data_IF_956168284519
#
_entry.id   IF_956168284519
#
_cell.length_a   1.000
_cell.length_b   1.000
_cell.length_c   1.000
_cell.angle_alpha   90.00
_cell.angle_beta   90.00
_cell.angle_gamma   90.00
#
_symmetry.space_group_name_H-M   'P 1'
#
loop_
_entity.id
_entity.type
_entity.pdbx_description
1 polymer ?
#
# COMPACT_ATOMS: atom_id res chain seq x y z
N UNK A 1 55.63 51.98 62.77
CA UNK A 1 56.90 51.80 61.78
C UNK A 1 56.50 50.34 60.60
N UNK A 2 56.30 50.76 59.30
CA UNK A 2 56.74 49.83 58.19
C UNK A 2 55.83 48.82 58.32
N UNK A 3 55.65 48.33 57.00
CA UNK A 3 55.14 48.88 55.96
C UNK A 3 54.66 47.39 55.15
N UNK A 4 53.94 47.63 54.37
CA UNK A 4 53.74 46.70 53.31
C UNK A 4 54.14 44.81 52.90
N UNK A 5 53.36 44.27 52.16
CA UNK A 5 53.41 43.51 50.96
C UNK A 5 52.09 42.71 50.33
N UNK A 6 51.32 43.27 49.77
CA UNK A 6 50.94 42.04 48.24
C UNK A 6 50.49 40.73 48.33
N UNK A 7 49.50 40.56 47.30
CA UNK A 7 49.75 39.83 45.79
C UNK A 7 48.65 38.39 46.49
N UNK A 8 47.62 38.10 45.12
CA UNK A 8 47.14 37.52 44.16
C UNK A 8 47.00 35.82 44.52
N UNK A 9 45.03 35.54 44.48
CA UNK A 9 44.32 34.68 44.37
C UNK A 9 43.41 34.20 43.96
N UNK A 10 43.13 34.40 42.24
CA UNK A 10 41.57 34.01 42.00
C UNK A 10 40.60 33.01 42.60
N UNK A 11 39.29 32.85 42.23
CA UNK A 11 38.42 33.41 41.25
C UNK A 11 37.17 33.15 41.21
N UNK A 12 36.17 33.63 40.82
CA UNK A 12 34.55 32.90 40.31
C UNK A 12 33.69 32.78 41.76
N UNK A 13 33.06 33.48 42.28
CA UNK A 13 30.93 34.02 41.42
C UNK A 13 30.52 32.19 41.78
N UNK A 14 29.27 32.80 42.58
CA UNK A 14 27.98 32.78 41.88
C UNK A 14 26.92 32.42 43.19
N UNK A 15 26.30 33.16 43.29
CA UNK A 15 25.29 34.25 43.76
C UNK A 15 23.85 33.74 43.23
N UNK A 16 22.99 33.07 44.30
CA UNK A 16 21.56 33.00 43.46
C UNK A 16 21.14 32.05 43.25
N UNK A 17 19.63 31.29 43.43
CA UNK A 17 18.58 30.78 43.17
C UNK A 17 17.70 29.90 43.66
N UNK A 18 17.15 30.46 44.93
CA UNK A 18 16.50 29.81 45.31
C UNK A 18 15.04 30.46 45.04
N UNK A 19 14.04 30.25 43.87
CA UNK A 19 12.94 30.94 43.42
C UNK A 19 12.17 30.04 42.18
N UNK A 20 12.79 28.70 42.01
CA UNK A 20 12.21 28.15 40.81
C UNK A 20 11.45 26.66 40.65
N UNK A 21 11.17 26.31 41.90
CA UNK A 21 10.12 25.45 42.24
C UNK A 21 8.68 25.59 42.30
N UNK A 22 8.43 26.84 42.63
CA UNK A 22 6.88 27.08 42.79
C UNK A 22 5.89 27.64 41.35
N UNK A 23 6.98 27.29 40.30
CA UNK A 23 6.47 28.23 39.15
C UNK A 23 6.53 26.58 37.77
N UNK A 24 7.44 26.03 38.32
CA UNK A 24 6.95 24.89 37.70
C UNK A 24 6.00 23.63 37.28
N UNK A 25 5.36 23.74 39.08
CA UNK A 25 4.27 22.75 39.14
C UNK A 25 2.72 23.63 38.71
N UNK A 26 2.89 24.71 38.91
CA UNK A 26 1.79 25.41 38.07
C UNK A 26 1.75 25.19 36.67
N UNK A 27 3.09 25.18 35.94
CA UNK A 27 3.08 25.11 33.86
C UNK A 27 2.81 23.57 33.84
N UNK A 28 3.46 22.78 34.80
CA UNK A 28 2.87 21.13 34.22
C UNK A 28 1.50 20.82 34.46
N UNK A 29 0.61 21.47 35.01
CA UNK A 29 -0.92 21.66 34.56
C UNK A 29 -1.33 22.18 33.57
N UNK A 30 -0.79 22.96 32.71
CA UNK A 30 -1.09 23.38 31.54
C UNK A 30 -0.64 22.51 30.50
N UNK A 31 -0.10 21.44 30.74
CA UNK A 31 0.01 20.75 29.82
C UNK A 31 -1.12 19.45 29.68
N UNK A 32 -2.23 19.81 29.74
CA UNK A 32 -3.45 18.96 29.42
C UNK A 32 -2.71 18.62 27.93
N UNK A 33 -3.14 16.94 27.30
CA UNK A 33 -2.89 17.27 25.86
C UNK A 33 -3.78 18.06 25.14
N UNK A 34 -3.51 18.82 24.30
CA UNK A 34 -4.08 19.73 23.47
C UNK A 34 -4.63 18.60 23.03
N UNK A 35 -6.15 18.10 23.25
CA UNK A 35 -7.60 17.85 22.66
C UNK A 35 -7.17 17.48 20.76
N UNK A 36 -6.46 16.24 20.86
CA UNK A 36 -6.47 15.97 19.41
C UNK A 36 -7.58 15.10 19.23
N UNK A 37 -8.89 16.24 18.87
CA UNK A 37 -9.86 15.66 19.22
C UNK A 37 -10.94 15.34 17.75
N UNK A 38 -10.13 16.34 16.59
CA UNK A 38 -10.43 15.31 15.02
C UNK A 38 -9.85 14.65 14.54
N UNK A 39 -9.41 13.55 15.17
CA UNK A 39 -8.38 12.15 14.50
C UNK A 39 -8.94 11.01 15.11
N UNK A 40 -9.74 10.73 14.64
CA UNK A 40 -10.40 9.41 14.87
C UNK A 40 -11.85 8.85 15.09
N UNK A 41 -12.94 8.19 15.38
CA UNK A 41 -14.06 8.00 15.36
C UNK A 41 -15.38 9.16 15.98
N UNK A 42 -14.31 10.33 16.37
CA UNK A 42 -15.32 11.86 16.77
C UNK A 42 -15.41 10.90 18.28
N UNK A 43 -14.61 10.74 19.14
CA UNK A 43 -14.67 10.33 20.49
C UNK A 43 -13.96 11.62 21.17
N UNK A 44 -14.40 12.53 21.96
CA UNK A 44 -13.59 13.54 22.20
C UNK A 44 -13.73 12.59 23.89
N UNK A 45 -12.53 13.66 24.52
CA UNK A 45 -12.09 13.74 26.19
C UNK A 45 -13.53 13.36 27.06
N UNK A 46 -13.54 12.44 27.96
CA UNK A 46 -14.89 12.40 29.11
C UNK A 46 -15.94 11.55 28.13
N UNK A 47 -15.63 10.76 27.50
CA UNK A 47 -16.75 10.37 26.16
C UNK A 47 -17.77 10.84 25.22
N UNK A 48 -17.25 12.27 25.46
CA UNK A 48 -18.21 13.42 24.32
C UNK A 48 -18.48 12.88 22.75
N UNK A 49 -19.47 13.03 22.30
CA UNK A 49 -19.26 12.65 20.89
C UNK A 49 -19.59 13.87 20.14
N UNK A 50 -18.20 13.49 19.51
CA UNK A 50 -17.71 14.40 18.47
C UNK A 50 -17.87 14.15 16.88
N UNK A 51 -18.61 13.50 16.82
CA UNK A 51 -18.57 13.13 15.36
C UNK A 51 -19.22 13.93 14.74
N UNK A 52 -18.55 14.59 13.46
CA UNK A 52 -18.82 15.39 12.65
C UNK A 52 -19.79 15.04 11.65
N UNK A 53 -19.55 13.90 10.51
CA UNK A 53 -20.31 13.53 10.05
C UNK A 53 -20.97 11.91 10.57
N UNK A 54 -22.04 11.84 10.25
CA UNK A 54 -22.97 10.21 10.36
C UNK A 54 -23.64 10.46 9.30
N UNK A 55 -23.06 8.64 9.29
CA UNK A 55 -23.58 8.18 8.16
C UNK A 55 -24.90 7.27 8.92
N UNK A 56 -25.93 7.31 8.10
CA UNK A 56 -27.00 6.24 8.00
C UNK A 56 -27.39 4.82 7.29
N UNK A 57 -26.50 5.34 6.20
CA UNK A 57 -26.86 4.34 5.47
C UNK A 57 -26.10 4.06 4.47
N UNK A 58 -25.47 3.32 3.48
CA UNK A 58 -24.22 3.31 2.60
C UNK A 58 -24.94 1.98 1.66
N UNK A 59 -25.74 2.08 0.68
CA UNK A 59 -26.16 0.93 -0.20
C UNK A 59 -25.18 1.30 -1.75
N UNK A 60 -24.83 -0.11 -1.41
CA UNK A 60 -24.07 -0.34 -3.12
C UNK A 60 -24.82 -0.93 -4.20
N UNK A 61 -25.39 -0.24 -5.14
CA UNK A 61 -26.40 -0.72 -6.16
C UNK A 61 -25.56 -1.03 -7.12
N UNK A 62 -25.68 -2.11 -8.35
CA UNK A 62 -24.60 -2.09 -9.76
C UNK A 62 -26.24 -1.61 -10.59
N UNK A 63 -24.91 -0.31 -11.46
CA UNK A 63 -25.28 -0.05 -12.58
C UNK A 63 -25.77 -0.41 -13.75
N UNK A 64 -26.50 -1.57 -14.05
CA UNK A 64 -27.03 -2.50 -15.11
C UNK A 64 -26.19 -3.41 -15.17
N UNK A 65 -25.67 -4.31 -16.46
CA UNK A 65 -24.31 -4.99 -16.75
C UNK A 65 -23.34 -4.59 -16.93
N UNK A 66 -23.12 -3.57 -16.47
CA UNK A 66 -21.86 -2.55 -16.34
C UNK A 66 -21.01 -2.98 -15.02
N UNK A 67 -19.27 -2.88 -15.11
CA UNK A 67 -18.63 -3.00 -13.33
C UNK A 67 -18.78 -2.06 -13.14
N UNK A 68 -20.09 -0.76 -13.12
CA UNK A 68 -19.88 0.61 -12.49
C UNK A 68 -20.84 0.34 -11.33
N UNK A 69 -20.76 1.05 -9.89
CA UNK A 69 -21.55 0.88 -8.72
C UNK A 69 -21.68 2.14 -8.58
N UNK A 70 -23.13 2.38 -8.00
CA UNK A 70 -23.59 3.72 -7.61
C UNK A 70 -23.76 3.19 -6.11
N UNK A 71 -22.78 4.10 -5.07
CA UNK A 71 -23.37 4.29 -3.94
C UNK A 71 -24.49 5.60 -3.48
N UNK A 72 -25.35 4.56 -3.15
CA UNK A 72 -26.84 5.48 -2.28
C UNK A 72 -26.12 5.38 -0.53
N UNK A 73 -26.23 7.06 -0.29
CA UNK A 73 -25.61 7.47 0.93
C UNK A 73 -26.47 8.35 1.50
N UNK A 74 -26.91 8.05 2.68
CA UNK A 74 -27.76 8.74 3.47
C UNK A 74 -26.72 9.28 5.19
N UNK A 75 -26.64 10.39 5.13
CA UNK A 75 -25.80 10.56 6.12
C UNK A 75 -26.81 12.34 7.11
N UNK A 76 -25.78 12.51 8.00
CA UNK A 76 -26.54 13.71 9.09
C UNK A 76 -25.09 14.49 9.14
N UNK A 77 -25.25 16.17 9.43
CA UNK A 77 -24.03 16.65 9.49
C UNK A 77 -24.16 17.58 10.65
N UNK A 78 -24.99 17.12 11.90
CA UNK A 78 -25.12 17.88 13.34
C UNK A 78 -24.24 19.09 13.36
N UNK A 79 -23.04 18.94 13.12
CA UNK A 79 -22.21 20.32 14.00
C UNK A 79 -21.62 20.98 13.15
N UNK A 80 -21.49 20.43 11.57
CA UNK A 80 -20.96 20.93 10.48
C UNK A 80 -21.77 22.24 10.31
N UNK A 81 -21.04 23.26 9.81
CA UNK A 81 -21.84 24.34 9.32
C UNK A 81 -22.31 24.15 7.87
N UNK A 82 -23.67 25.31 7.76
CA UNK A 82 -24.30 24.60 6.12
C UNK A 82 -23.78 25.64 5.48
N UNK A 83 -22.92 24.66 4.02
CA UNK A 83 -22.19 25.40 2.67
C UNK A 83 -21.01 24.97 3.05
N UNK A 84 -20.52 24.47 4.47
CA UNK A 84 -19.20 23.40 4.35
C UNK A 84 -19.10 22.38 2.96
N UNK A 85 -17.99 22.45 2.48
CA UNK A 85 -17.31 21.29 1.23
C UNK A 85 -16.76 20.35 2.33
N UNK A 86 -17.14 18.96 2.03
CA UNK A 86 -16.98 18.18 2.64
C UNK A 86 -16.21 16.81 1.87
N UNK A 87 -15.05 16.39 1.90
CA UNK A 87 -14.52 15.50 0.67
C UNK A 87 -14.91 14.09 1.74
N UNK A 88 -15.42 13.21 0.82
CA UNK A 88 -15.64 12.20 0.83
C UNK A 88 -14.73 10.90 0.27
N UNK A 89 -13.48 10.68 1.30
CA UNK A 89 -12.60 9.72 0.74
C UNK A 89 -12.97 8.44 0.86
N UNK A 90 -13.22 7.65 -0.73
CA UNK A 90 -13.91 6.65 -0.36
C UNK A 90 -12.59 5.64 -0.40
N UNK A 91 -12.26 4.70 0.74
CA UNK A 91 -10.97 4.07 1.03
C UNK A 91 -11.10 2.65 0.85
N UNK A 92 -9.85 1.79 0.73
CA UNK A 92 -10.02 0.44 0.89
C UNK A 92 -8.72 0.34 1.73
N UNK A 93 -8.47 -0.01 2.93
CA UNK A 93 -7.72 -0.13 3.88
C UNK A 93 -7.23 1.88 3.69
N UNK A 94 -5.62 1.73 3.61
CA UNK A 94 -5.30 3.33 3.68
C UNK A 94 -4.83 3.31 2.57
N UNK A 95 -5.08 2.79 1.36
CA UNK A 95 -5.48 3.15 -0.18
C UNK A 95 -6.91 4.18 -0.77
N UNK A 96 -6.58 5.24 -1.39
CA UNK A 96 -7.57 6.27 -1.69
C UNK A 96 -8.06 5.73 -2.76
N UNK A 97 -9.50 5.20 -3.11
CA UNK A 97 -9.75 4.37 -4.12
C UNK A 97 -10.54 5.88 -5.23
N UNK A 98 -11.71 6.79 -4.56
CA UNK A 98 -11.65 7.73 -5.31
C UNK A 98 -12.69 9.31 -4.48
N UNK A 99 -12.57 10.20 -4.56
CA UNK A 99 -12.85 11.66 -3.66
C UNK A 99 -14.17 11.73 -4.38
N UNK A 100 -15.24 11.99 -3.65
CA UNK A 100 -16.50 12.66 -3.95
C UNK A 100 -16.18 13.82 -2.87
N UNK A 101 -17.44 15.33 -2.91
CA UNK A 101 -17.08 16.70 -2.46
C UNK A 101 -18.57 16.44 -2.39
N UNK A 102 -19.05 17.07 -1.53
CA UNK A 102 -20.83 16.96 -0.82
C UNK A 102 -20.46 18.43 -0.22
N UNK A 103 -21.47 19.17 -0.02
CA UNK A 103 -21.78 20.35 0.20
C UNK A 103 -22.54 20.07 1.41
N UNK A 104 -22.50 20.60 2.45
CA UNK A 104 -23.56 20.62 3.55
C UNK A 104 -24.73 21.42 3.31
N UNK A 105 -25.95 20.72 3.51
CA UNK A 105 -27.49 21.71 2.82
C UNK A 105 -27.93 21.88 4.11
N UNK A 106 -28.81 23.30 3.61
CA UNK A 106 -29.40 24.07 4.81
C UNK A 106 -29.99 22.84 6.32
N UNK A 107 -30.68 22.09 5.63
CA UNK A 107 -31.05 20.64 6.71
C UNK A 107 -29.99 20.01 7.15
N UNK A 108 -29.16 19.94 7.01
CA UNK A 108 -27.60 19.08 7.30
C UNK A 108 -28.02 17.35 7.26
N UNK A 109 -28.92 17.39 6.07
CA UNK A 109 -28.97 15.75 5.80
C UNK A 109 -28.71 15.84 4.65
N UNK A 110 -27.86 14.76 4.08
CA UNK A 110 -27.67 14.46 2.71
C UNK A 110 -28.43 13.16 2.20
N UNK A 111 -28.49 13.02 1.03
CA UNK A 111 -28.77 12.01 0.45
C UNK A 111 -28.01 12.19 -1.18
N UNK A 112 -27.00 11.02 -0.81
CA UNK A 112 -26.50 11.60 -2.54
C UNK A 112 -26.22 10.12 -3.26
N UNK A 113 -25.93 10.15 -4.41
CA UNK A 113 -26.07 9.19 -5.37
C UNK A 113 -24.98 9.30 -6.05
N UNK A 114 -24.17 8.29 -5.64
CA UNK A 114 -22.21 8.60 -5.77
C UNK A 114 -21.97 7.64 -7.06
N UNK A 115 -21.76 7.89 -8.17
CA UNK A 115 -21.31 7.22 -8.45
C UNK A 115 -19.89 6.65 -8.78
N UNK A 116 -19.62 5.23 -8.44
CA UNK A 116 -18.52 4.59 -8.45
C UNK A 116 -17.11 4.49 -9.89
N UNK A 117 -15.99 4.86 -9.93
CA UNK A 117 -14.84 4.18 -10.74
C UNK A 117 -15.90 2.59 -11.07
N UNK A 118 -15.16 2.35 -12.14
CA UNK A 118 -15.40 0.70 -12.54
C UNK A 118 -14.10 0.04 -11.36
N UNK A 119 -14.98 -0.77 -10.47
CA UNK A 119 -14.34 -1.65 -9.32
C UNK A 119 -15.01 -2.91 -9.50
N UNK A 120 -14.11 -4.39 -9.42
CA UNK A 120 -14.50 -5.63 -8.98
C UNK A 120 -15.31 -5.78 -7.76
N UNK A 121 -16.06 -6.80 -7.98
CA UNK A 121 -16.96 -7.12 -6.50
C UNK A 121 -15.89 -7.86 -5.83
N UNK A 122 -15.54 -7.27 -4.44
CA UNK A 122 -14.65 -8.48 -3.22
C UNK A 122 -15.52 -8.39 -2.30
N UNK A 123 -14.68 -9.26 -1.28
CA UNK A 123 -15.74 -9.20 -0.04
C UNK A 123 -14.31 -8.39 1.30
N UNK A 124 -13.55 -7.92 0.64
CA UNK A 124 -12.69 -6.44 1.08
C UNK A 124 -13.61 -5.63 1.52
N UNK A 125 -13.74 -4.80 2.99
CA UNK A 125 -14.51 -3.99 2.90
C UNK A 125 -14.17 -2.48 2.80
N UNK A 126 -14.95 -1.76 1.77
CA UNK A 126 -14.48 -0.44 1.77
C UNK A 126 -15.22 0.61 2.83
N UNK A 127 -14.87 1.97 2.85
CA UNK A 127 -15.19 2.44 3.89
C UNK A 127 -14.60 4.18 3.14
N UNK A 128 -15.60 5.20 4.10
CA UNK A 128 -15.09 6.68 3.78
C UNK A 128 -14.49 7.59 5.09
N UNK A 129 -13.81 8.22 4.79
CA UNK A 129 -13.09 9.10 5.47
C UNK A 129 -13.26 10.64 4.85
N UNK A 130 -13.79 11.06 5.42
CA UNK A 130 -14.48 12.70 5.83
C UNK A 130 -13.39 13.24 5.82
N UNK A 131 -12.81 14.72 5.24
CA UNK A 131 -12.27 15.54 5.11
C UNK A 131 -12.04 17.19 4.74
N UNK A 132 -12.57 17.96 6.06
CA UNK A 132 -12.75 19.17 5.70
C UNK A 132 -11.42 20.06 5.66
N UNK A 133 -11.40 20.62 4.28
CA UNK A 133 -10.15 21.48 4.04
C UNK A 133 -10.55 23.06 4.21
N UNK A 134 -9.89 23.97 4.90
CA UNK A 134 -10.06 24.98 4.83
C UNK A 134 -9.71 26.19 3.78
N UNK A 135 -8.91 25.44 2.98
CA UNK A 135 -8.72 25.96 2.05
C UNK A 135 -9.79 25.76 0.61
N UNK A 136 -10.76 24.66 0.74
CA UNK A 136 -11.58 24.68 -0.39
C UNK A 136 -13.12 25.04 -0.16
N UNK A 137 -12.59 25.68 1.42
CA UNK A 137 -14.59 26.93 1.73
C UNK A 137 -14.85 28.04 1.34
N UNK A 138 -15.71 28.36 1.05
CA UNK A 138 -16.18 29.53 0.42
C UNK A 138 -15.45 30.45 2.15
N UNK A 139 -15.30 31.72 1.78
CA UNK A 139 -15.11 32.88 3.10
C UNK A 139 -16.05 32.88 4.15
N UNK A 140 -17.97 32.39 3.70
CA UNK A 140 -18.80 32.41 4.47
C UNK A 140 -18.40 31.03 5.21
N UNK A 141 -18.36 30.33 4.76
CA UNK A 141 -18.64 28.51 5.34
C UNK A 141 -17.15 28.70 6.63
N UNK A 142 -16.28 29.34 5.68
CA UNK A 142 -14.71 29.14 6.27
C UNK A 142 -14.68 30.13 8.27
N UNK A 143 -15.69 31.58 7.69
CA UNK A 143 -15.86 32.35 8.98
C UNK A 143 -16.77 31.70 10.18
N UNK A 144 -17.71 30.57 9.53
CA UNK A 144 -18.53 29.89 10.46
C UNK A 144 -17.68 28.67 11.04
N UNK A 145 -16.90 27.96 10.27
CA UNK A 145 -16.17 26.94 10.94
C UNK A 145 -14.72 27.52 12.18
N UNK A 146 -14.18 28.60 11.70
CA UNK A 146 -13.27 29.37 12.44
C UNK A 146 -13.93 29.56 13.98
N UNK A 147 -15.37 29.83 13.94
CA UNK A 147 -16.30 30.26 15.38
C UNK A 147 -16.51 29.21 16.26
N UNK A 148 -15.98 27.96 15.83
CA UNK A 148 -16.41 26.24 16.42
C UNK A 148 -15.14 25.94 16.93
N UNK A 149 -14.44 26.23 17.83
CA UNK A 149 -12.61 26.48 17.93
C UNK A 149 -12.34 24.77 18.14
N UNK A 150 -13.40 24.52 19.60
CA UNK A 150 -13.58 23.28 19.32
C UNK A 150 -13.46 21.87 18.98
N UNK A 151 -14.23 22.35 18.03
CA UNK A 151 -14.95 21.09 16.80
C UNK A 151 -14.08 21.48 15.68
N UNK A 152 -13.20 22.69 15.62
CA UNK A 152 -12.45 22.76 14.13
C UNK A 152 -11.45 23.78 14.77
N UNK A 153 -10.14 23.59 15.61
CA UNK A 153 -9.13 23.79 16.04
C UNK A 153 -8.18 24.00 14.68
N UNK A 154 -7.52 25.16 14.88
CA UNK A 154 -6.84 25.48 13.39
C UNK A 154 -5.40 24.69 13.09
N UNK A 155 -4.98 24.93 14.33
CA UNK A 155 -3.79 23.47 14.65
C UNK A 155 -3.86 22.19 13.69
N UNK A 156 -5.06 21.67 13.85
CA UNK A 156 -5.82 20.56 13.55
C UNK A 156 -6.29 20.13 11.89
N UNK A 157 -6.00 21.44 11.16
CA UNK A 157 -6.48 21.19 10.05
C UNK A 157 -5.64 20.71 8.76
N UNK A 158 -6.01 20.03 7.89
CA UNK A 158 -7.53 19.48 7.41
C UNK A 158 -7.94 18.57 8.45
N UNK A 159 -9.36 18.68 9.05
CA UNK A 159 -9.50 17.81 10.05
C UNK A 159 -10.28 16.82 9.23
N UNK A 160 -10.30 15.63 10.02
CA UNK A 160 -10.56 14.31 9.13
C UNK A 160 -11.01 13.13 10.47
N UNK A 161 -11.89 12.71 9.91
CA UNK A 161 -12.59 11.81 10.52
C UNK A 161 -12.87 10.05 9.88
N UNK A 162 -12.94 9.49 10.30
CA UNK A 162 -12.33 7.58 10.01
C UNK A 162 -14.52 7.11 10.35
N UNK A 163 -14.52 6.34 9.36
CA UNK A 163 -16.24 5.89 9.51
C UNK A 163 -15.77 4.15 9.54
N UNK A 164 -15.43 3.65 10.72
CA UNK A 164 -15.00 2.02 10.51
C UNK A 164 -16.13 1.38 10.91
N UNK A 165 -17.00 2.10 11.32
CA UNK A 165 -18.69 1.54 11.57
C UNK A 165 -19.37 1.47 10.40
N UNK A 166 -18.96 2.22 9.27
CA UNK A 166 -20.07 1.80 8.02
C UNK A 166 -18.90 1.31 7.02
N UNK A 167 -18.19 0.30 7.35
CA UNK A 167 -17.46 -0.29 6.19
C UNK A 167 -18.78 -1.26 5.42
N UNK A 168 -18.71 -1.25 3.99
CA UNK A 168 -19.25 -1.92 3.17
C UNK A 168 -18.79 -2.60 1.81
N UNK A 169 -19.23 -3.75 1.39
CA UNK A 169 -18.32 -4.41 -0.18
C UNK A 169 -19.46 -4.03 -0.95
N UNK A 170 -18.72 -4.47 -2.40
CA UNK A 170 -19.52 -4.34 -3.39
C UNK A 170 -19.78 -5.88 -4.33
N UNK A 171 -20.55 -5.86 -4.85
CA UNK A 171 -21.58 -6.76 -5.58
C UNK A 171 -21.85 -7.94 -4.54
N UNK A 172 -22.58 -8.78 -4.92
CA UNK A 172 -23.15 -9.89 -4.38
C UNK A 172 -22.00 -10.79 -4.00
N UNK A 173 -22.26 -11.82 -3.26
CA UNK A 173 -21.55 -13.36 -2.71
C UNK A 173 -21.18 -14.23 -3.75
N UNK A 174 -22.37 -14.37 -5.12
CA UNK A 174 -21.74 -14.79 -6.29
C UNK A 174 -20.64 -14.16 -7.04
N UNK A 175 -21.73 -12.77 -6.98
CA UNK A 175 -19.88 -11.92 -7.81
C UNK A 175 -18.72 -11.84 -6.84
N UNK A 176 -18.85 -11.61 -6.12
CA UNK A 176 -17.59 -11.66 -5.17
C UNK A 176 -16.49 -13.06 -5.60
N UNK A 177 -17.16 -14.32 -5.36
CA UNK A 177 -16.63 -15.31 -5.51
C UNK A 177 -16.36 -15.53 -6.98
N UNK A 178 -17.12 -15.41 -8.01
CA UNK A 178 -16.64 -15.23 -9.83
C UNK A 178 -15.64 -14.23 -9.43
N UNK A 179 -15.39 -13.62 -9.33
CA UNK A 179 -14.53 -12.39 -9.02
C UNK A 179 -13.45 -12.93 -8.88
N UNK A 180 -13.07 -13.40 -7.18
CA UNK A 180 -12.20 -14.15 -6.85
C UNK A 180 -11.78 -15.17 -7.46
N UNK A 181 -12.34 -15.87 -7.96
CA UNK A 181 -11.84 -17.56 -8.90
C UNK A 181 -11.21 -16.89 -9.99
N UNK A 182 -12.08 -16.04 -10.85
CA UNK A 182 -11.30 -15.07 -11.92
C UNK A 182 -9.24 -15.19 -11.31
N UNK A 183 -9.63 -13.86 -10.33
CA UNK A 183 -8.31 -13.51 -9.50
C UNK A 183 -7.32 -14.35 -9.13
N UNK A 184 -8.48 -15.66 -8.51
CA UNK A 184 -7.14 -16.50 -8.33
C UNK A 184 -6.38 -17.73 -9.66
N UNK A 185 -7.10 -17.84 -10.27
CA UNK A 185 -6.85 -18.26 -11.79
C UNK A 185 -5.57 -17.58 -12.29
N UNK A 186 -5.51 -16.09 -12.67
CA UNK A 186 -5.07 -15.35 -13.19
C UNK A 186 -3.43 -15.14 -12.24
N UNK A 187 -3.44 -15.30 -10.84
CA UNK A 187 -2.05 -15.59 -10.10
C UNK A 187 -1.50 -16.85 -10.55
N UNK A 188 -2.42 -17.76 -10.46
CA UNK A 188 -2.09 -19.42 -10.32
C UNK A 188 -0.89 -19.84 -11.49
N UNK A 189 -1.71 -19.32 -12.96
CA UNK A 189 -1.02 -19.19 -14.29
C UNK A 189 -0.09 -18.62 -14.09
N UNK A 190 0.33 -17.31 -14.13
CA UNK A 190 1.68 -16.95 -13.95
C UNK A 190 2.53 -17.23 -12.59
N UNK A 191 2.41 -17.69 -11.74
CA UNK A 191 3.89 -18.31 -11.02
C UNK A 191 4.05 -19.76 -11.32
N UNK A 192 2.83 -20.67 -11.73
CA UNK A 192 2.88 -22.00 -12.39
C UNK A 192 3.59 -21.65 -13.58
N UNK A 193 3.41 -20.71 -14.24
CA UNK A 193 4.57 -20.66 -15.79
C UNK A 193 5.76 -20.45 -15.29
N UNK A 194 5.63 -19.32 -14.32
CA UNK A 194 7.38 -19.16 -13.63
C UNK A 194 8.12 -19.55 -13.12
N UNK A 195 7.27 -20.64 -12.53
CA UNK A 195 8.50 -22.12 -12.26
C UNK A 195 8.49 -22.87 -13.39
N UNK A 196 7.78 -22.95 -14.29
CA UNK A 196 7.72 -24.15 -15.43
C UNK A 196 9.24 -23.52 -16.43
N UNK A 197 9.38 -22.01 -16.34
CA UNK A 197 10.38 -21.22 -16.85
C UNK A 197 11.57 -21.38 -16.37
N UNK A 198 11.42 -21.52 -14.50
CA UNK A 198 12.77 -21.61 -14.20
C UNK A 198 13.16 -23.62 -14.38
N UNK A 199 12.09 -23.94 -13.99
CA UNK A 199 12.71 -25.54 -14.10
C UNK A 199 12.92 -26.24 -15.71
N UNK A 200 12.61 -25.33 -16.95
CA UNK A 200 13.10 -25.09 -18.45
C UNK A 200 14.84 -25.03 -18.32
N UNK A 201 15.03 -23.94 -17.56
CA UNK A 201 16.51 -23.48 -17.45
C UNK A 201 16.81 -24.67 -16.98
N UNK A 202 16.80 -25.55 -15.61
CA UNK A 202 17.51 -25.95 -15.31
C UNK A 202 17.78 -27.16 -15.72
N UNK A 203 17.04 -27.85 -16.18
CA UNK A 203 16.73 -28.99 -16.98
C UNK A 203 17.51 -28.92 -18.11
N UNK A 204 17.70 -27.85 -18.86
CA UNK A 204 18.14 -27.41 -20.29
C UNK A 204 19.98 -27.49 -19.76
N UNK A 205 20.26 -26.79 -18.51
CA UNK A 205 22.13 -27.22 -17.92
C UNK A 205 22.05 -28.59 -17.88
N UNK A 206 21.30 -28.85 -17.11
CA UNK A 206 21.47 -30.80 -16.98
C UNK A 206 21.36 -31.10 -18.31
N UNK A 207 21.05 -30.84 -19.24
CA UNK A 207 20.88 -31.75 -20.87
C UNK A 207 21.85 -31.66 -21.37
N UNK A 208 22.63 -30.66 -20.86
CA UNK A 208 23.87 -30.15 -21.61
C UNK A 208 25.17 -31.14 -20.89
N UNK A 209 25.07 -31.18 -19.37
CA UNK A 209 25.74 -31.76 -18.77
C UNK A 209 26.11 -33.19 -19.13
N UNK A 210 24.75 -33.82 -19.48
CA UNK A 210 23.96 -35.18 -20.04
C UNK A 210 24.83 -35.10 -21.68
N UNK A 211 25.44 -34.37 -22.09
CA UNK A 211 25.27 -34.22 -23.71
C UNK A 211 24.00 -34.68 -24.20
N UNK A 212 23.13 -34.10 -23.94
CA UNK A 212 21.39 -34.70 -24.57
C UNK A 212 20.46 -33.44 -25.17
N UNK A 213 20.93 -31.98 -24.64
CA UNK A 213 20.25 -30.89 -24.99
C UNK A 213 21.20 -29.97 -25.38
N UNK A 214 21.10 -28.86 -25.90
CA UNK A 214 21.64 -27.75 -26.04
C UNK A 214 22.79 -28.46 -26.99
N UNK A 215 23.06 -28.91 -27.56
CA UNK A 215 24.32 -29.94 -27.95
C UNK A 215 25.00 -29.84 -29.48
N UNK A 216 25.25 -29.94 -30.35
CA UNK A 216 25.86 -29.73 -31.20
C UNK A 216 25.88 -31.58 -31.75
N UNK A 217 26.39 -31.86 -32.92
CA UNK A 217 26.15 -33.52 -33.47
C UNK A 217 27.54 -34.33 -32.83
N UNK A 218 28.08 -33.84 -31.93
CA UNK A 218 29.31 -34.11 -31.21
C UNK A 218 29.41 -34.39 -29.64
N UNK A 219 28.41 -33.59 -29.25
CA UNK A 219 27.64 -33.88 -27.81
C UNK A 219 28.47 -32.55 -27.37
N UNK A 220 28.79 -31.51 -27.29
CA UNK A 220 29.53 -30.38 -27.40
C UNK A 220 28.49 -29.37 -27.13
N UNK A 221 28.77 -28.31 -26.44
CA UNK A 221 27.72 -27.33 -26.07
C UNK A 221 27.21 -26.41 -27.11
N UNK A 222 25.84 -26.19 -27.97
CA UNK A 222 25.89 -25.85 -28.76
C UNK A 222 24.78 -24.50 -28.09
N UNK A 223 25.90 -23.38 -28.33
CA UNK A 223 26.13 -21.73 -28.19
C UNK A 223 24.73 -21.20 -28.52
N UNK A 224 24.39 -21.33 -29.67
CA UNK A 224 23.28 -21.14 -30.74
C UNK A 224 22.11 -21.45 -30.26
N UNK A 225 21.94 -22.55 -30.20
CA UNK A 225 20.86 -23.16 -29.87
C UNK A 225 20.22 -22.83 -28.32
N UNK A 226 21.25 -22.94 -27.36
CA UNK A 226 21.08 -22.19 -25.78
C UNK A 226 20.56 -20.81 -25.67
N UNK A 227 21.38 -19.70 -26.74
CA UNK A 227 20.80 -18.57 -27.15
C UNK A 227 19.49 -18.16 -27.34
N UNK A 228 19.02 -19.24 -28.62
CA UNK A 228 17.48 -18.97 -29.32
C UNK A 228 16.91 -19.15 -27.64
N UNK A 229 16.78 -20.47 -27.31
CA UNK A 229 16.52 -20.95 -26.50
C UNK A 229 16.05 -19.70 -25.59
N UNK A 230 17.41 -19.29 -24.46
CA UNK A 230 17.13 -18.56 -23.60
C UNK A 230 16.89 -17.18 -23.64
N UNK A 231 17.01 -16.41 -25.11
CA UNK A 231 16.75 -15.06 -25.38
C UNK A 231 14.99 -15.05 -25.84
N UNK A 232 14.26 -15.98 -26.45
CA UNK A 232 13.09 -16.32 -27.56
C UNK A 232 12.63 -17.01 -26.56
N UNK A 233 12.86 -17.86 -25.43
CA UNK A 233 11.61 -19.12 -25.33
C UNK A 233 11.83 -18.63 -23.30
N UNK A 234 12.91 -17.89 -22.49
CA UNK A 234 12.86 -17.84 -21.14
C UNK A 234 12.47 -15.95 -20.80
N UNK A 235 13.69 -15.08 -22.03
CA UNK A 235 14.14 -13.65 -21.24
C UNK A 235 13.01 -13.18 -21.96
N UNK A 236 12.36 -13.63 -23.07
CA UNK A 236 11.21 -13.01 -23.93
C UNK A 236 10.24 -13.00 -22.89
N UNK A 237 10.06 -14.45 -22.61
CA UNK A 237 8.56 -14.27 -21.92
C UNK A 237 8.36 -14.01 -20.46
N UNK A 238 9.82 -13.86 -19.80
CA UNK A 238 9.73 -13.40 -18.53
C UNK A 238 9.55 -11.59 -18.24
N UNK A 239 9.90 -11.34 -19.54
CA UNK A 239 9.40 -10.02 -19.94
C UNK A 239 8.35 -9.50 -20.10
N UNK A 240 7.78 -10.36 -21.25
CA UNK A 240 6.10 -10.10 -21.10
C UNK A 240 5.35 -10.38 -19.66
N UNK A 241 5.41 -11.23 -18.94
CA UNK A 241 5.18 -11.24 -17.85
C UNK A 241 5.32 -10.04 -16.95
N UNK A 242 6.10 -9.79 -16.69
CA UNK A 242 6.92 -8.83 -16.24
C UNK A 242 5.63 -7.34 -16.41
N UNK A 243 5.43 -7.29 -17.85
CA UNK A 243 4.80 -5.97 -18.21
C UNK A 243 3.20 -6.74 -17.57
N UNK A 244 3.00 -7.72 -18.16
CA UNK A 244 1.81 -7.76 -17.78
C UNK A 244 1.09 -7.87 -16.00
N UNK A 245 1.92 -7.55 -15.37
CA UNK A 245 1.90 -8.05 -13.85
C UNK A 245 1.93 -6.00 -13.51
N UNK A 246 2.76 -5.30 -14.41
CA UNK A 246 3.17 -4.04 -14.24
C UNK A 246 1.56 -3.32 -14.50
N UNK A 247 1.24 -4.03 -15.64
CA UNK A 247 -0.43 -3.45 -16.06
C UNK A 247 -1.10 -3.70 -15.37
N UNK A 248 -1.13 -5.27 -14.56
CA UNK A 248 -2.10 -5.31 -13.20
C UNK A 248 -2.24 -4.28 -12.30
N UNK A 249 -1.61 -3.57 -11.85
CA UNK A 249 -1.27 -2.24 -10.91
C UNK A 249 -2.20 -1.23 -11.56
N UNK A 250 -2.77 -0.97 -12.18
CA UNK A 250 -3.51 -0.04 -13.01
C UNK A 250 -4.98 -1.04 -13.33
N UNK A 251 -5.37 -1.69 -13.42
CA UNK A 251 -6.33 -3.22 -13.36
C UNK A 251 -6.94 -2.70 -12.27
N UNK A 252 -8.45 -2.19 -12.05
CA UNK A 252 -9.35 -2.98 -11.04
C UNK A 252 -9.35 -3.98 -10.71
N UNK A 253 -9.56 -4.58 -11.18
CA UNK A 253 -9.46 -6.58 -10.39
C UNK A 253 -8.33 -6.59 -9.23
N UNK A 254 -7.17 -5.45 -9.58
CA UNK A 254 -6.28 -6.08 -8.44
C UNK A 254 -6.12 -4.88 -7.47
N UNK A 255 -7.13 -3.75 -7.42
CA UNK A 255 -7.21 -3.18 -6.23
C UNK A 255 -6.88 -3.38 -5.05
N UNK A 256 -7.84 -4.88 -4.87
CA UNK A 256 -7.75 -5.96 -3.28
C UNK A 256 -6.57 -6.01 -3.18
N UNK A 257 -5.89 -6.53 -4.35
CA UNK A 257 -5.13 -7.63 -4.36
C UNK A 257 -3.55 -7.02 -5.16
N UNK A 258 -3.11 -5.76 -4.63
CA UNK A 258 -1.76 -4.96 -5.13
C UNK A 258 -0.39 -5.43 -4.05
N UNK A 259 -0.93 -5.94 -3.01
CA UNK A 259 0.03 -6.57 -2.61
C UNK A 259 0.70 -7.83 -2.50
N UNK A 260 -0.77 -9.02 -3.25
CA UNK A 260 -0.19 -9.64 -3.84
C UNK A 260 0.51 -9.77 -5.33
N UNK A 261 0.61 -8.19 -6.09
CA UNK A 261 1.01 -8.32 -7.18
C UNK A 261 2.38 -8.04 -7.22
N UNK A 262 2.47 -7.43 -5.90
CA UNK A 262 3.69 -6.86 -5.49
C UNK A 262 4.98 -7.86 -5.53
N UNK A 263 4.22 -8.71 -4.70
CA UNK A 263 5.00 -10.47 -4.65
C UNK A 263 4.82 -11.18 -5.86
N UNK A 264 4.08 -11.44 -6.83
CA UNK A 264 4.32 -11.68 -8.14
C UNK A 264 5.43 -10.76 -8.73
N UNK A 265 5.35 -9.94 -8.94
CA UNK A 265 6.77 -9.37 -9.55
C UNK A 265 7.77 -9.61 -9.09
N UNK A 266 7.83 -9.21 -7.44
CA UNK A 266 8.77 -9.63 -6.73
C UNK A 266 9.90 -11.19 -7.34
N UNK A 267 8.37 -11.86 -7.56
CA UNK A 267 9.02 -13.66 -8.09
C UNK A 267 9.36 -13.38 -9.29
N UNK A 268 8.41 -12.72 -10.29
CA UNK A 268 9.28 -12.36 -11.58
C UNK A 268 10.69 -12.08 -11.72
N UNK A 269 11.27 -11.08 -10.84
CA UNK A 269 12.51 -10.60 -10.87
C UNK A 269 13.29 -11.70 -10.14
N UNK A 270 12.85 -12.35 -9.70
CA UNK A 270 13.56 -13.51 -8.73
C UNK A 270 14.21 -14.26 -9.55
N UNK A 271 13.12 -14.94 -10.62
CA UNK A 271 12.93 -16.34 -11.37
C UNK A 271 14.12 -15.91 -12.44
N UNK A 272 13.49 -14.25 -13.18
CA UNK A 272 14.46 -13.31 -14.28
C UNK A 272 16.05 -13.27 -13.54
N UNK A 273 16.34 -13.18 -12.21
CA UNK A 273 17.63 -13.35 -12.09
C UNK A 273 18.38 -14.78 -12.09
N UNK A 274 17.37 -15.82 -11.46
CA UNK A 274 18.11 -17.06 -11.43
C UNK A 274 17.97 -18.08 -12.50
N UNK A 275 17.59 -17.58 -13.62
CA UNK A 275 17.56 -18.10 -14.95
C UNK A 275 18.69 -17.56 -15.58
N UNK A 276 18.64 -16.19 -15.27
CA UNK A 276 20.22 -15.62 -16.31
C UNK A 276 21.09 -16.47 -15.38
N UNK A 277 21.61 -16.42 -14.26
CA UNK A 277 22.38 -16.95 -13.15
C UNK A 277 23.01 -18.26 -13.72
N UNK A 278 22.10 -18.92 -14.24
CA UNK A 278 22.21 -20.43 -14.32
C UNK A 278 23.14 -20.54 -15.52
N UNK A 279 22.56 -19.95 -16.60
CA UNK A 279 22.90 -19.50 -17.98
C UNK A 279 24.83 -19.44 -17.78
N UNK A 280 24.91 -18.09 -16.65
CA UNK A 280 25.92 -17.66 -16.33
C UNK A 280 26.86 -19.02 -16.16
N UNK A 281 26.44 -19.39 -15.32
CA UNK A 281 27.43 -20.58 -14.53
C UNK A 281 27.54 -21.57 -16.06
N UNK A 282 26.48 -22.01 -16.98
CA UNK A 282 26.83 -23.24 -17.86
C UNK A 282 28.08 -22.49 -18.82
N UNK A 283 27.85 -21.28 -19.32
CA UNK A 283 29.01 -20.64 -20.13
C UNK A 283 30.54 -20.86 -19.20
N UNK A 284 30.08 -20.40 -17.84
CA UNK A 284 31.77 -20.37 -17.31
C UNK A 284 32.09 -22.06 -17.35
N UNK A 285 31.40 -22.81 -16.83
CA UNK A 285 31.64 -24.45 -16.83
C UNK A 285 32.19 -25.21 -18.47
N UNK A 286 31.57 -24.22 -19.24
CA UNK A 286 32.07 -24.65 -20.73
C UNK A 286 33.19 -24.10 -21.25
N UNK A 287 34.18 -22.90 -20.08
CA UNK A 287 35.14 -22.15 -20.53
C UNK A 287 35.15 -20.98 -21.67
N UNK A 288 33.42 -20.54 -21.26
CA UNK A 288 33.08 -19.76 -22.35
C UNK A 288 32.95 -18.11 -21.84
N UNK A 289 33.11 -16.95 -21.85
CA UNK A 289 32.64 -15.98 -21.43
C UNK A 289 31.12 -16.00 -21.46
N UNK A 290 30.07 -15.28 -20.69
CA UNK A 290 28.92 -15.18 -20.21
C UNK A 290 28.26 -14.41 -20.95
N UNK A 291 27.64 -14.54 -22.13
CA UNK A 291 26.61 -13.79 -22.72
C UNK A 291 26.22 -12.59 -22.21
N UNK A 292 26.26 -11.49 -23.24
CA UNK A 292 25.73 -10.27 -22.70
C UNK A 292 24.33 -10.03 -22.41
N UNK A 293 23.47 -10.76 -22.91
CA UNK A 293 22.38 -10.77 -22.58
C UNK A 293 21.94 -11.58 -21.78
N UNK A 294 22.72 -12.50 -20.85
CA UNK A 294 22.70 -12.53 -19.04
C UNK A 294 23.23 -11.64 -18.63
N UNK A 295 24.28 -11.12 -18.79
CA UNK A 295 24.64 -10.32 -17.87
C UNK A 295 24.03 -8.84 -17.56
N UNK A 296 23.09 -8.40 -18.76
CA UNK A 296 22.51 -7.45 -18.66
C UNK A 296 21.24 -7.57 -20.06
N UNK A 297 20.23 -8.32 -19.43
CA UNK A 297 19.33 -8.69 -20.43
C UNK A 297 18.70 -7.83 -20.80
N UNK A 298 18.26 -6.86 -21.85
CA UNK A 298 17.29 -5.66 -22.10
C UNK A 298 15.98 -6.17 -21.72
N UNK A 299 15.55 -4.94 -21.09
CA UNK A 299 14.11 -5.16 -20.63
C UNK A 299 13.37 -5.97 -19.35
N UNK A 300 14.79 -6.98 -19.20
CA UNK A 300 14.19 -7.77 -17.88
C UNK A 300 14.59 -7.33 -16.71
N UNK A 301 13.83 -6.83 -15.80
CA UNK A 301 14.27 -6.67 -14.36
C UNK A 301 14.84 -7.94 -13.85
N UNK A 302 15.96 -8.26 -13.57
CA UNK A 302 16.60 -9.13 -12.59
C UNK A 302 17.33 -8.58 -11.20
N UNK A 303 17.45 -7.44 -11.13
CA UNK A 303 17.60 -6.33 -9.64
C UNK A 303 16.31 -6.31 -8.66
N UNK A 304 16.15 -7.07 -7.58
CA UNK A 304 15.20 -6.22 -7.27
C UNK A 304 15.47 -4.98 -6.47
N UNK A 305 14.37 -3.62 -6.40
CA UNK A 305 14.69 -2.37 -5.98
C UNK A 305 14.65 -2.11 -4.94
N UNK A 306 15.72 -1.70 -4.00
CA UNK A 306 16.16 -1.97 -2.61
C UNK A 306 15.37 -1.01 -2.06
N UNK A 307 14.30 -1.71 -0.84
CA UNK A 307 13.63 -0.84 0.62
C UNK A 307 12.93 -2.32 0.74
N UNK A 308 12.58 -2.89 0.21
CA UNK A 308 12.42 -4.45 1.13
C UNK A 308 12.87 -5.68 0.02
N UNK A 309 14.36 -5.77 1.00
CA UNK A 309 15.02 -6.66 0.90
C UNK A 309 14.89 -8.56 1.42
N UNK A 310 13.92 -8.82 0.42
CA UNK A 310 14.25 -10.70 0.26
C UNK A 310 15.13 -10.87 1.07
N UNK A 311 15.25 -11.51 1.86
CA UNK A 311 16.56 -12.34 2.36
C UNK A 311 16.84 -13.15 0.66
N UNK A 312 18.24 -13.22 1.03
CA UNK A 312 19.07 -14.08 -0.44
C UNK A 312 18.59 -15.49 -0.22
N UNK A 313 17.99 -16.01 0.76
CA UNK A 313 17.45 -17.56 1.01
C UNK A 313 15.69 -17.39 1.07
N UNK A 314 15.20 -15.93 0.52
CA UNK A 314 13.49 -16.51 0.42
C UNK A 314 13.56 -17.39 -1.13
N UNK A 315 12.93 -18.80 -0.36
CA UNK A 315 12.74 -19.79 -1.50
C UNK A 315 11.36 -18.86 -2.23
N UNK A 316 11.17 -19.39 -3.65
CA UNK A 316 10.29 -18.84 -4.43
C UNK A 316 9.10 -19.40 -3.48
N UNK A 317 9.08 -20.76 -2.95
CA UNK A 317 7.95 -21.16 -2.75
C UNK A 317 7.66 -19.97 -1.06
N UNK A 318 8.58 -19.23 -0.53
CA UNK A 318 8.34 -18.41 0.29
C UNK A 318 6.89 -17.40 -0.36
N UNK A 319 7.51 -17.01 -1.69
CA UNK A 319 6.44 -15.26 -2.25
C UNK A 319 6.04 -16.63 -2.68
N UNK A 320 5.23 -17.98 -3.44
CA UNK A 320 4.43 -18.37 -4.01
C UNK A 320 3.47 -18.36 -2.69
N UNK A 321 3.70 -18.79 -1.50
CA UNK A 321 2.85 -18.66 -0.09
C UNK A 321 2.16 -17.69 0.49
N UNK A 322 3.37 -16.44 0.24
CA UNK A 322 2.84 -15.32 0.70
C UNK A 322 1.68 -14.75 -0.39
N UNK A 323 1.61 -15.12 -1.90
CA UNK A 323 0.85 -14.59 -2.97
C UNK A 323 -0.65 -15.09 -2.44
N UNK A 324 -0.83 -16.64 -2.49
CA UNK A 324 -1.29 -17.49 -2.01
C UNK A 324 -2.29 -17.18 -1.05
N UNK A 325 -2.26 -17.27 0.05
CA UNK A 325 -2.88 -16.57 1.43
C UNK A 325 -3.28 -15.17 1.22
N UNK A 326 -2.77 -14.09 0.20
CA UNK A 326 -3.31 -13.00 -0.33
C UNK A 326 -4.22 -12.80 -1.28
N UNK A 327 -4.61 -14.11 -2.11
CA UNK A 327 -5.82 -14.51 -2.96
C UNK A 327 -6.58 -15.16 -2.20
N UNK A 328 -6.67 -15.82 -0.58
CA UNK A 328 -7.53 -16.55 -0.67
C UNK A 328 -7.35 -18.17 -0.81
N UNK A 329 -5.99 -18.72 -1.44
CA UNK A 329 -5.60 -19.95 -1.99
C UNK A 329 -5.19 -20.75 -0.40
N UNK A 330 -4.37 -20.04 0.98
CA UNK A 330 -3.88 -20.67 1.80
C UNK A 330 -4.82 -21.13 2.72
N UNK A 331 -4.19 -21.66 3.80
CA UNK A 331 -4.97 -22.65 4.53
C UNK A 331 -5.71 -21.64 5.19
N UNK A 332 -7.13 -21.43 5.78
CA UNK A 332 -7.87 -20.41 6.42
C UNK A 332 -7.20 -20.67 7.80
N UNK A 333 -6.46 -19.17 7.72
CA UNK A 333 -6.10 -18.78 9.39
C UNK A 333 -7.14 -18.71 10.46
N UNK A 334 -7.37 -19.83 11.63
CA UNK A 334 -7.87 -19.71 12.50
C UNK A 334 -7.91 -18.09 13.12
N UNK A 335 -8.48 -17.13 12.93
CA UNK A 335 -8.03 -16.17 13.80
C UNK A 335 -7.69 -16.52 14.96
N UNK A 336 -6.42 -15.69 15.13
CA UNK A 336 -5.89 -15.65 16.56
C UNK A 336 -7.05 -15.09 17.46
N UNK A 337 -7.56 -15.52 18.36
CA UNK A 337 -8.34 -14.68 19.86
C UNK A 337 -7.53 -13.88 19.63
N UNK A 338 -6.77 -12.81 19.75
CA UNK A 338 -6.23 -11.98 20.35
C UNK A 338 -6.87 -10.49 20.83
#
# INVERSE_FOLDING_TARGET
>A
MNNNNTVRGRSSRWILRGLSLGAFLVLSLALLPSLSQAQGEGRGPGGTDLRLFEFIKIEATKLDKSKVYTLVIQAKTPKIPVGTKIDLLLTWRSQLIQTFTITVPANKRIREELKLKALEPTADKYMFRTVIDPKKQSGKAKKELEKETELFPVISAPWTEFHFDFQFVIGTAQEIEAALRQTREWFTVRYTEMATLDAKVRNGVKGVEAATDYVNSKGEFDENKWRDFMDKKVIGRLVELQEEIRKGFQDPRFVAHRLALSYLLELSVAVGKRTTVESKKLYIAQGLAASSSDTKPEKLEVKVRSGRRIPRSSDLNDLVMKINKMIGLGPAEEEDQG
#
